data_IF_674820027649
#
_entry.id   IF_674820027649
#
_cell.length_a   1.000
_cell.length_b   1.000
_cell.length_c   1.000
_cell.angle_alpha   90.00
_cell.angle_beta   90.00
_cell.angle_gamma   90.00
#
_symmetry.space_group_name_H-M   'P 1'
#
loop_
_entity.id
_entity.type
_entity.pdbx_description
1 polymer ?
#
# COMPACT_ATOMS: atom_id res chain seq x y z
N UNK A 1 27.02 71.47 -63.75
CA UNK A 1 26.34 69.62 -64.24
C UNK A 1 26.62 69.26 -62.49
N UNK A 2 27.69 69.78 -61.84
CA UNK A 2 28.27 68.43 -60.97
C UNK A 2 26.96 68.66 -59.69
N UNK A 3 26.43 70.07 -59.78
CA UNK A 3 25.36 70.41 -58.26
C UNK A 3 23.98 69.51 -58.38
N UNK A 4 23.48 69.10 -59.77
CA UNK A 4 22.22 68.66 -60.30
C UNK A 4 22.39 67.31 -59.97
N UNK A 5 23.93 66.09 -60.21
CA UNK A 5 24.15 65.40 -60.06
C UNK A 5 23.85 64.75 -58.45
N UNK A 6 24.52 65.66 -57.53
CA UNK A 6 24.32 65.91 -55.73
C UNK A 6 23.68 65.91 -55.48
N UNK A 7 22.63 66.90 -56.30
CA UNK A 7 21.00 66.79 -55.62
C UNK A 7 20.41 65.21 -55.75
N UNK A 8 20.35 64.61 -56.76
CA UNK A 8 19.67 63.39 -56.98
C UNK A 8 20.45 62.35 -56.41
N UNK A 9 21.58 62.60 -56.35
CA UNK A 9 21.65 61.26 -54.95
C UNK A 9 21.58 61.29 -53.56
N UNK A 10 21.35 63.06 -53.30
CA UNK A 10 20.78 63.08 -52.00
C UNK A 10 19.37 62.82 -51.63
N UNK A 11 18.52 63.05 -52.58
CA UNK A 11 17.19 62.53 -52.96
C UNK A 11 17.00 61.23 -52.76
N UNK A 12 17.84 59.95 -53.90
CA UNK A 12 17.55 59.09 -53.75
C UNK A 12 18.18 58.55 -52.04
N UNK A 13 19.28 58.63 -51.75
CA UNK A 13 19.46 58.16 -50.27
C UNK A 13 18.46 58.78 -49.27
N UNK A 14 17.88 59.47 -49.52
CA UNK A 14 16.83 60.16 -48.34
C UNK A 14 15.45 59.12 -48.48
N UNK A 15 15.28 59.13 -50.18
CA UNK A 15 13.96 57.98 -50.93
C UNK A 15 14.29 56.58 -50.13
N UNK A 16 15.80 55.68 -50.41
CA UNK A 16 16.13 54.59 -49.60
C UNK A 16 16.15 54.56 -47.94
N UNK A 17 16.72 55.57 -47.15
CA UNK A 17 16.81 55.47 -45.38
C UNK A 17 14.97 55.34 -45.35
N UNK A 18 13.60 56.26 -46.32
CA UNK A 18 12.55 56.21 -46.00
C UNK A 18 11.54 54.95 -46.38
N UNK A 19 12.18 54.61 -47.30
CA UNK A 19 11.70 52.71 -47.83
C UNK A 19 12.41 51.54 -46.63
N UNK A 20 13.76 51.61 -46.24
CA UNK A 20 14.13 50.85 -44.83
C UNK A 20 12.98 51.01 -43.74
N UNK A 21 12.90 52.20 -43.70
CA UNK A 21 12.36 52.81 -42.45
C UNK A 21 10.66 51.76 -42.41
N UNK A 22 9.99 51.90 -43.46
CA UNK A 22 8.84 51.76 -44.03
C UNK A 22 8.71 50.26 -43.82
N UNK A 23 9.83 49.71 -44.81
CA UNK A 23 9.84 48.10 -44.47
C UNK A 23 10.01 47.97 -43.12
N UNK A 24 10.95 48.44 -42.02
CA UNK A 24 11.38 48.11 -41.03
C UNK A 24 10.20 48.07 -39.96
N UNK A 25 9.65 49.04 -40.21
CA UNK A 25 7.98 49.35 -39.52
C UNK A 25 6.83 47.97 -39.90
N UNK A 26 7.14 47.88 -41.33
CA UNK A 26 6.00 46.82 -41.72
C UNK A 26 6.02 45.44 -40.81
N UNK A 27 7.76 44.97 -41.13
CA UNK A 27 7.97 44.05 -40.35
C UNK A 27 8.01 43.85 -38.78
N UNK A 28 7.73 45.02 -37.96
CA UNK A 28 7.64 45.25 -36.50
C UNK A 28 6.17 44.98 -36.40
N UNK A 29 5.69 45.08 -37.36
CA UNK A 29 3.88 45.71 -37.30
C UNK A 29 3.38 43.79 -37.40
N UNK A 30 4.25 43.46 -37.78
CA UNK A 30 3.93 41.22 -38.12
C UNK A 30 4.23 40.74 -36.98
N UNK A 31 5.07 41.26 -36.16
CA UNK A 31 6.38 40.64 -35.37
C UNK A 31 4.96 40.73 -33.72
N UNK A 32 4.28 41.94 -33.87
CA UNK A 32 3.71 41.95 -32.34
C UNK A 32 2.53 41.65 -32.69
N UNK A 33 1.76 41.59 -33.95
CA UNK A 33 0.68 40.49 -34.02
C UNK A 33 0.73 38.67 -33.43
N UNK A 34 2.00 38.70 -33.86
CA UNK A 34 2.45 36.60 -33.37
C UNK A 34 2.68 37.02 -31.66
N UNK A 35 2.58 37.77 -30.67
CA UNK A 35 2.80 38.02 -29.58
C UNK A 35 1.21 38.22 -28.76
N UNK A 36 0.58 38.23 -29.89
CA UNK A 36 -0.86 38.18 -29.18
C UNK A 36 -1.46 36.50 -29.11
N UNK A 37 -1.08 35.97 -30.22
CA UNK A 37 -1.87 35.10 -30.87
C UNK A 37 -0.96 33.55 -29.49
N UNK A 38 0.21 34.20 -28.90
CA UNK A 38 0.74 32.97 -28.40
C UNK A 38 0.11 33.06 -26.72
N UNK A 39 -1.02 34.07 -26.15
CA UNK A 39 -1.56 33.91 -24.83
C UNK A 39 -2.77 32.98 -24.97
N UNK A 40 -3.37 33.43 -26.14
CA UNK A 40 -4.63 32.64 -26.52
C UNK A 40 -4.62 30.63 -26.68
N UNK A 41 -3.42 30.64 -27.37
CA UNK A 41 -2.55 29.10 -27.36
C UNK A 41 -2.36 28.72 -25.93
N UNK A 42 -1.86 29.63 -25.28
CA UNK A 42 -1.40 28.93 -23.87
C UNK A 42 -2.64 29.10 -23.33
N UNK A 43 -3.84 29.71 -23.24
CA UNK A 43 -5.16 29.78 -22.64
C UNK A 43 -6.18 28.28 -22.77
N UNK A 44 -6.02 27.84 -24.03
CA UNK A 44 -6.32 26.87 -24.47
C UNK A 44 -5.83 25.71 -24.28
N UNK A 45 -4.20 25.34 -24.39
CA UNK A 45 -3.44 24.48 -23.54
C UNK A 45 -3.55 24.19 -22.15
N UNK A 46 -3.98 25.31 -21.31
CA UNK A 46 -3.77 25.42 -20.26
C UNK A 46 -5.37 24.42 -19.62
N UNK A 47 -6.59 25.35 -20.46
CA UNK A 47 -7.91 24.40 -20.05
C UNK A 47 -7.75 22.79 -20.46
N UNK A 48 -7.66 22.69 -21.46
CA UNK A 48 -7.37 21.19 -21.58
C UNK A 48 -6.67 20.36 -20.64
N UNK A 49 -5.30 20.55 -20.28
CA UNK A 49 -4.73 19.79 -19.35
C UNK A 49 -4.81 20.25 -17.73
N UNK A 50 -5.90 21.22 -17.78
CA UNK A 50 -6.59 21.10 -15.83
C UNK A 50 -7.72 20.08 -15.88
N UNK A 51 -8.71 19.39 -17.05
CA UNK A 51 -9.64 18.62 -17.01
C UNK A 51 -8.69 17.54 -16.63
N UNK A 52 -7.58 16.91 -17.47
CA UNK A 52 -6.94 15.70 -16.91
C UNK A 52 -6.32 15.70 -15.60
N UNK A 53 -5.57 16.65 -15.10
CA UNK A 53 -5.45 17.00 -13.63
C UNK A 53 -6.34 16.77 -12.68
N UNK A 54 -7.50 17.56 -13.08
CA UNK A 54 -9.06 17.17 -11.98
C UNK A 54 -9.54 16.20 -12.25
N UNK A 55 -9.56 15.10 -13.14
CA UNK A 55 -9.37 13.48 -13.39
C UNK A 55 -9.11 12.96 -13.23
N UNK A 56 -7.84 13.05 -12.61
CA UNK A 56 -6.93 12.03 -11.99
C UNK A 56 -6.90 12.60 -10.23
N UNK A 57 -7.02 13.43 -10.13
CA UNK A 57 -7.43 13.76 -8.74
C UNK A 57 -8.54 13.58 -8.09
N UNK A 58 -9.98 13.61 -9.32
CA UNK A 58 -10.83 13.15 -8.65
C UNK A 58 -10.81 11.67 -8.23
N UNK A 59 -10.13 10.82 -9.35
CA UNK A 59 -9.14 9.48 -8.86
C UNK A 59 -8.71 8.83 -7.54
N UNK A 60 -7.62 9.84 -7.60
CA UNK A 60 -6.85 10.00 -6.38
C UNK A 60 -8.26 9.97 -5.01
N UNK A 61 -9.09 11.02 -4.84
CA UNK A 61 -9.72 11.19 -3.36
C UNK A 61 -10.25 9.58 -3.44
N UNK A 62 -10.93 9.68 -4.68
CA UNK A 62 -12.01 8.20 -4.48
C UNK A 62 -11.30 6.87 -4.15
N UNK A 63 -9.92 6.77 -4.74
CA UNK A 63 -8.82 5.59 -4.60
C UNK A 63 -8.40 5.85 -3.00
N UNK A 64 -8.32 6.99 -2.49
CA UNK A 64 -8.35 7.51 -1.26
C UNK A 64 -9.39 7.03 -0.16
N UNK A 65 -10.44 7.33 -0.28
CA UNK A 65 -11.68 7.12 -0.10
C UNK A 65 -12.06 5.45 0.14
N UNK A 66 -11.88 5.10 -0.41
CA UNK A 66 -11.90 3.33 -1.09
C UNK A 66 -10.96 2.90 -0.09
N UNK A 67 -9.56 3.13 0.11
CA UNK A 67 -8.54 2.80 0.37
C UNK A 67 -8.65 3.26 2.60
N UNK A 68 -9.31 3.99 2.44
CA UNK A 68 -10.05 4.07 4.06
C UNK A 68 -10.53 3.31 4.85
N UNK A 69 -12.26 3.07 3.73
CA UNK A 69 -12.81 2.19 3.86
C UNK A 69 -12.50 0.81 3.95
N UNK A 70 -11.89 0.11 3.62
CA UNK A 70 -11.05 -1.08 3.39
C UNK A 70 -10.23 -1.21 4.33
N UNK A 71 -9.45 -0.08 5.12
CA UNK A 71 -8.96 0.01 6.19
C UNK A 71 -9.92 -0.60 7.31
N UNK A 72 -11.01 0.46 7.28
CA UNK A 72 -12.01 0.48 8.38
C UNK A 72 -12.79 -1.18 8.48
N UNK A 73 -13.52 -1.87 7.54
CA UNK A 73 -13.55 -2.83 7.59
C UNK A 73 -12.63 -3.87 7.70
N UNK A 74 -11.13 -4.04 7.07
CA UNK A 74 -10.28 -4.76 8.02
C UNK A 74 -10.13 -4.58 9.28
N UNK A 75 -10.31 -3.53 10.21
CA UNK A 75 -9.46 -3.12 11.40
C UNK A 75 -11.25 -3.79 12.25
N UNK A 76 -12.12 -3.62 11.35
CA UNK A 76 -13.55 -4.32 12.51
C UNK A 76 -13.20 -5.79 12.05
N UNK A 77 -12.99 -6.16 11.22
CA UNK A 77 -12.74 -7.77 11.28
C UNK A 77 -11.47 -8.15 12.06
N UNK A 78 -10.57 -7.54 12.17
CA UNK A 78 -9.43 -7.87 13.15
C UNK A 78 -9.60 -7.62 14.52
N UNK A 79 -10.96 -6.89 15.05
CA UNK A 79 -11.26 -7.05 16.10
C UNK A 79 -12.37 -8.19 16.37
N UNK A 80 -13.06 -8.60 15.48
CA UNK A 80 -14.11 -9.40 15.67
C UNK A 80 -13.18 -10.86 16.04
N UNK A 81 -12.23 -11.19 15.48
CA UNK A 81 -11.40 -12.01 14.92
C UNK A 81 -10.60 -12.08 17.04
N UNK A 82 -9.65 -11.03 17.08
CA UNK A 82 -9.49 -10.96 18.63
C UNK A 82 -10.66 -11.40 19.86
N UNK A 83 -11.94 -11.26 19.53
CA UNK A 83 -12.65 -10.85 20.66
C UNK A 83 -12.94 -12.63 20.12
N UNK A 84 -13.34 -13.54 19.14
CA UNK A 84 -13.33 -14.60 19.18
C UNK A 84 -12.17 -15.58 19.79
N UNK A 85 -10.78 -15.04 19.72
CA UNK A 85 -9.79 -15.22 20.16
C UNK A 85 -9.85 -15.40 21.82
N UNK A 86 -10.04 -14.65 22.32
CA UNK A 86 -10.29 -13.77 23.83
C UNK A 86 -11.53 -14.80 24.42
N UNK A 87 -12.32 -15.05 23.55
CA UNK A 87 -13.52 -16.36 24.22
C UNK A 87 -13.12 -17.79 24.06
N UNK A 88 -12.05 -17.71 22.84
CA UNK A 88 -11.47 -19.31 22.89
C UNK A 88 -10.22 -19.52 24.41
N UNK A 89 -9.55 -18.33 23.86
CA UNK A 89 -8.71 -18.61 24.98
C UNK A 89 -8.64 -18.76 26.63
N UNK A 90 -10.08 -17.56 27.10
CA UNK A 90 -11.08 -18.39 27.96
C UNK A 90 -11.36 -19.58 28.43
N UNK A 91 -12.15 -20.25 27.34
CA UNK A 91 -12.61 -21.47 27.56
C UNK A 91 -11.24 -22.38 27.70
N UNK A 92 -10.11 -22.46 27.38
CA UNK A 92 -9.11 -23.14 27.34
C UNK A 92 -8.45 -22.94 28.52
N UNK A 93 -8.20 -21.56 29.34
CA UNK A 93 -8.17 -21.40 30.84
C UNK A 93 -8.97 -22.06 31.60
N UNK A 94 -10.30 -22.13 31.43
CA UNK A 94 -11.34 -22.53 32.22
C UNK A 94 -10.81 -24.71 32.07
N UNK A 95 -10.61 -25.18 30.89
CA UNK A 95 -10.85 -26.45 30.77
C UNK A 95 -9.58 -26.93 31.61
N UNK A 96 -8.25 -26.14 31.75
CA UNK A 96 -7.07 -26.21 32.11
C UNK A 96 -7.13 -26.27 33.73
N UNK A 97 -8.04 -25.44 33.91
CA UNK A 97 -8.20 -25.03 36.00
C UNK A 97 -9.29 -26.33 36.12
N UNK A 98 -10.43 -26.70 35.41
CA UNK A 98 -10.66 -27.73 35.67
C UNK A 98 -9.90 -29.07 35.23
N UNK A 99 -9.20 -29.42 35.01
CA UNK A 99 -7.91 -30.66 34.57
C UNK A 99 -7.28 -30.80 36.32
N UNK A 100 -6.98 -29.29 36.76
CA UNK A 100 -6.18 -29.26 37.13
C UNK A 100 -6.41 -29.49 38.67
N UNK A 101 -7.41 -29.10 38.87
CA UNK A 101 -8.28 -28.98 40.13
C UNK A 101 -9.21 -30.83 40.00
N UNK A 102 -9.09 -31.38 39.07
CA UNK A 102 -9.59 -33.17 38.59
C UNK A 102 -8.18 -33.80 39.42
N UNK A 103 -7.26 -32.87 38.69
CA UNK A 103 -5.45 -33.81 39.41
C UNK A 103 -5.16 -33.73 40.86
N UNK A 104 -5.54 -32.84 41.25
CA UNK A 104 -5.53 -32.11 42.66
C UNK A 104 -6.49 -33.37 43.94
N UNK A 105 -7.47 -33.62 43.03
CA UNK A 105 -8.51 -34.49 43.83
C UNK A 105 -8.44 -35.71 43.30
N UNK A 106 -7.47 -36.06 42.51
CA UNK A 106 -7.01 -37.62 42.03
C UNK A 106 -5.50 -37.95 43.25
N UNK A 107 -5.09 -36.91 43.28
CA UNK A 107 -3.73 -36.89 44.19
C UNK A 107 -3.86 -37.63 45.69
N UNK A 108 -5.11 -36.11 45.97
CA UNK A 108 -5.65 -35.89 47.45
C UNK A 108 -6.19 -37.69 47.71
N UNK A 109 -7.01 -38.37 47.08
CA UNK A 109 -7.57 -39.61 46.95
C UNK A 109 -6.32 -40.67 46.64
N UNK A 110 -5.28 -40.88 46.20
CA UNK A 110 -4.42 -41.50 46.36
C UNK A 110 -3.39 -41.65 47.48
N UNK A 111 -3.56 -40.26 48.03
CA UNK A 111 -2.72 -40.28 49.32
C UNK A 111 -3.65 -40.56 50.87
N UNK A 112 -4.84 -40.64 50.25
CA UNK A 112 -6.32 -41.12 51.53
C UNK A 112 -6.22 -42.51 51.55
N UNK A 113 -5.78 -43.38 50.17
CA UNK A 113 -6.36 -44.69 49.88
C UNK A 113 -4.93 -45.71 50.54
N UNK A 114 -4.92 -46.67 51.67
CA UNK A 114 -4.40 -47.14 52.29
C UNK A 114 -3.59 -48.20 51.19
N UNK A 115 -3.98 -48.84 50.36
CA UNK A 115 -3.91 -49.76 49.12
C UNK A 115 -2.64 -49.32 48.78
N UNK A 116 -2.50 -47.94 47.94
CA UNK A 116 -1.18 -47.29 47.41
C UNK A 116 -0.19 -47.07 48.40
N UNK A 117 -0.15 -47.17 49.79
CA UNK A 117 0.82 -47.50 50.58
C UNK A 117 1.10 -48.94 51.03
N UNK A 118 0.72 -50.09 50.69
CA UNK A 118 0.77 -51.21 51.05
C UNK A 118 1.62 -51.74 49.38
N UNK A 119 1.03 -51.00 48.13
CA UNK A 119 1.80 -51.26 47.10
C UNK A 119 2.83 -51.03 47.08
N UNK A 120 3.58 -49.69 47.72
CA UNK A 120 5.17 -49.13 47.27
C UNK A 120 5.94 -49.49 47.66
N UNK A 121 5.54 -50.57 49.08
CA UNK A 121 7.01 -51.68 49.96
C UNK A 121 6.72 -53.73 48.96
N UNK A 122 5.82 -53.57 48.06
CA UNK A 122 5.93 -54.84 47.27
C UNK A 122 6.56 -54.84 46.43
N UNK A 123 8.27 -55.15 46.34
CA UNK A 123 9.11 -55.59 45.87
C UNK A 123 8.51 -56.30 44.73
N UNK A 124 8.79 -55.81 42.97
CA UNK A 124 9.20 -56.50 42.25
C UNK A 124 9.21 -57.74 42.23
N UNK A 125 8.43 -58.98 42.52
CA UNK A 125 8.55 -60.48 43.35
C UNK A 125 8.80 -60.51 41.47
N UNK A 126 9.99 -61.14 40.48
CA UNK A 126 10.51 -61.93 39.78
C UNK A 126 9.01 -62.77 39.98
N UNK A 127 8.30 -63.47 39.18
CA UNK A 127 8.44 -64.33 38.25
C UNK A 127 7.64 -64.61 37.21
N UNK A 128 8.75 -65.84 36.24
CA UNK A 128 9.22 -66.60 34.94
C UNK A 128 7.57 -66.51 34.40
N UNK A 129 7.47 -66.35 32.91
CA UNK A 129 7.14 -66.98 32.01
C UNK A 129 8.07 -67.06 30.85
N UNK A 130 8.37 -68.35 30.58
CA UNK A 130 9.24 -68.61 29.38
C UNK A 130 7.98 -68.52 28.23
N UNK A 131 8.27 -67.68 27.64
CA UNK A 131 7.64 -67.86 25.81
C UNK A 131 9.07 -68.47 25.57
N UNK A 132 8.45 -69.66 25.51
CA UNK A 132 8.18 -70.49 23.93
C UNK A 132 7.81 -69.77 22.74
N UNK A 133 8.63 -69.73 22.00
CA UNK A 133 8.83 -69.13 20.99
C UNK A 133 8.86 -69.94 19.80
N UNK A 134 7.98 -70.52 19.40
CA UNK A 134 8.20 -71.33 17.96
C UNK A 134 8.37 -70.86 17.10
N UNK A 135 9.43 -70.80 16.26
CA UNK A 135 9.61 -70.28 14.87
C UNK A 135 9.15 -70.23 13.62
N UNK A 136 7.79 -69.26 13.24
CA UNK A 136 7.59 -69.84 11.83
C UNK A 136 9.46 -70.31 10.85
N UNK A 137 8.96 -71.60 10.64
CA UNK A 137 10.00 -72.24 9.51
C UNK A 137 9.08 -71.62 8.04
N UNK A 138 10.06 -71.11 7.08
CA UNK A 138 9.37 -70.37 6.12
C UNK A 138 8.24 -71.12 4.73
N UNK A 139 7.68 -70.83 4.02
CA UNK A 139 8.28 -70.39 2.49
C UNK A 139 7.95 -69.17 2.31
#
# INVERSE_FOLDING_TARGET
>A
MATSTIVWIVIAVIAAIVVIGVLAWLARNQRDRRRINRAEEIREHVRQNSVDVERREALARETAAKARAAEAEAEAKAAEAERLKGHADRHLSHAAEARSELDERRSRADALDPRVRDGENAEPAADSVPRDNPAPRGN
#
